data_IF_575879108108
#
_entry.id   IF_575879108108
#
_cell.length_a   1.000
_cell.length_b   1.000
_cell.length_c   1.000
_cell.angle_alpha   90.00
_cell.angle_beta   90.00
_cell.angle_gamma   90.00
#
_symmetry.space_group_name_H-M   'P 1'
#
loop_
_entity.id
_entity.type
_entity.pdbx_description
1 polymer ?
#
# COMPACT_ATOMS: atom_id res chain seq x y z
N UNK A 1 -2.93 -20.44 -3.03
CA UNK A 1 -3.94 -19.47 -2.45
C UNK A 1 -3.56 -19.15 -0.94
N UNK A 2 -4.26 -17.46 -0.95
CA UNK A 2 -3.90 -16.72 0.59
C UNK A 2 -5.25 -16.37 0.97
N UNK A 3 -5.94 -17.19 1.71
CA UNK A 3 -7.57 -17.22 2.57
C UNK A 3 -7.24 -17.95 3.44
N UNK A 4 -6.78 -17.28 4.26
CA UNK A 4 -6.76 -18.15 6.24
C UNK A 4 -6.59 -16.90 7.21
N UNK A 5 -5.74 -15.53 7.24
CA UNK A 5 -5.48 -15.05 8.32
C UNK A 5 -5.86 -13.71 8.42
N UNK A 6 -7.45 -13.61 8.67
CA UNK A 6 -7.63 -12.33 9.14
C UNK A 6 -6.97 -11.54 10.23
N UNK A 7 -6.56 -12.34 11.54
CA UNK A 7 -5.71 -11.74 12.50
C UNK A 7 -4.16 -11.17 12.30
N UNK A 8 -3.36 -11.58 10.99
CA UNK A 8 -2.32 -10.69 10.86
C UNK A 8 -1.70 -9.36 11.09
N UNK A 9 -2.74 -8.52 10.82
CA UNK A 9 -2.51 -7.30 10.92
C UNK A 9 -3.11 -6.10 11.76
N UNK A 10 -2.37 -6.67 13.14
CA UNK A 10 -2.29 -5.58 13.93
C UNK A 10 -1.49 -4.51 13.76
N UNK A 11 -1.65 -3.19 13.96
CA UNK A 11 -1.00 -2.52 13.66
C UNK A 11 0.32 -1.93 14.22
N UNK A 12 1.59 -1.83 13.69
CA UNK A 12 3.15 -2.02 14.33
C UNK A 12 3.68 -3.56 14.16
N UNK A 13 2.95 -4.40 13.26
CA UNK A 13 3.10 -5.73 12.58
C UNK A 13 4.29 -5.54 11.23
N UNK A 14 5.17 -5.61 11.42
CA UNK A 14 5.46 -5.26 9.88
C UNK A 14 5.39 -6.51 9.08
N UNK A 15 5.03 -5.79 7.99
CA UNK A 15 4.75 -7.41 6.92
C UNK A 15 5.47 -7.17 5.80
N UNK A 16 6.64 -8.13 5.45
CA UNK A 16 7.72 -7.65 4.34
C UNK A 16 6.70 -8.46 3.41
N UNK A 17 6.20 -8.13 2.43
CA UNK A 17 5.83 -8.35 1.14
C UNK A 17 7.07 -8.22 -0.08
N UNK A 18 7.03 -8.98 -0.42
CA UNK A 18 8.31 -9.43 -1.53
C UNK A 18 7.64 -9.13 -2.59
N UNK A 19 7.46 -7.93 -3.12
CA UNK A 19 6.99 -7.03 -4.13
C UNK A 19 8.42 -7.22 -5.08
N UNK A 20 8.29 -7.63 -6.34
CA UNK A 20 9.19 -7.67 -7.61
C UNK A 20 8.84 -6.71 -8.46
N UNK A 21 9.94 -5.75 -8.61
CA UNK A 21 9.76 -4.58 -9.10
C UNK A 21 10.80 -4.90 -10.77
N UNK A 22 10.61 -4.02 -11.32
CA UNK A 22 11.10 -4.66 -12.92
C UNK A 22 12.58 -3.97 -13.46
N UNK A 23 13.47 -3.45 -12.38
CA UNK A 23 15.03 -3.42 -12.49
C UNK A 23 15.26 -4.45 -11.60
N UNK A 24 15.17 -4.50 -10.36
CA UNK A 24 16.15 -5.51 -9.66
C UNK A 24 14.33 -5.93 -8.39
N UNK A 25 15.16 -7.19 -7.84
CA UNK A 25 14.55 -8.23 -7.20
C UNK A 25 15.28 -7.45 -5.56
N UNK A 26 15.17 -6.47 -5.43
CA UNK A 26 15.19 -5.81 -3.83
C UNK A 26 14.04 -6.09 -2.63
N UNK A 27 14.28 -6.49 -1.63
CA UNK A 27 13.47 -6.42 -0.63
C UNK A 27 12.59 -5.56 -0.18
N UNK A 28 11.91 -5.62 -0.65
CA UNK A 28 11.00 -4.26 -0.17
C UNK A 28 10.54 -4.00 1.38
N UNK A 29 11.22 -3.66 1.92
CA UNK A 29 10.42 -3.68 3.53
C UNK A 29 9.64 -2.42 3.83
N UNK A 30 8.09 -2.83 3.37
CA UNK A 30 7.31 -2.34 4.24
C UNK A 30 6.83 -1.53 5.76
N UNK A 31 6.80 -0.56 6.08
CA UNK A 31 6.41 -0.30 7.35
C UNK A 31 4.39 -0.06 7.68
N UNK A 32 4.13 -0.93 8.56
CA UNK A 32 2.67 -0.59 8.70
C UNK A 32 2.55 0.21 9.73
N UNK A 33 1.92 1.29 8.83
CA UNK A 33 1.69 2.58 10.27
C UNK A 33 0.30 2.55 10.82
N UNK A 34 -0.71 1.72 10.13
CA UNK A 34 -2.04 1.28 10.82
C UNK A 34 -3.16 1.55 9.95
N UNK A 35 -3.86 1.82 10.18
CA UNK A 35 -5.36 1.99 9.94
C UNK A 35 -5.74 2.81 9.90
N UNK A 36 -6.16 3.44 8.60
CA UNK A 36 -6.98 4.69 8.20
C UNK A 36 -7.74 5.30 7.48
N UNK A 37 -8.33 6.02 7.79
CA UNK A 37 -9.92 6.39 7.05
C UNK A 37 -9.85 7.32 5.66
N UNK A 38 -9.79 6.72 4.48
CA UNK A 38 -9.86 7.06 3.33
C UNK A 38 -11.07 7.60 2.62
N UNK A 39 -11.26 8.75 2.24
CA UNK A 39 -11.94 9.73 1.39
C UNK A 39 -11.90 9.19 -0.34
N UNK A 40 -12.24 8.24 -0.89
CA UNK A 40 -11.92 8.00 -1.95
C UNK A 40 -12.93 8.32 -2.81
N UNK A 41 -12.72 8.31 -4.58
CA UNK A 41 -13.98 8.87 -5.50
C UNK A 41 -15.03 7.80 -5.37
N UNK A 42 -14.37 6.45 -4.92
CA UNK A 42 -15.38 5.43 -4.94
C UNK A 42 -15.97 5.14 -3.68
N UNK A 43 -15.94 5.59 -2.50
CA UNK A 43 -16.52 5.83 -1.52
C UNK A 43 -15.50 6.22 0.11
N UNK A 44 -16.06 6.52 1.29
CA UNK A 44 -15.22 5.73 2.42
C UNK A 44 -15.19 4.78 2.67
N UNK A 45 -13.70 4.88 2.88
CA UNK A 45 -13.39 3.39 3.81
C UNK A 45 -12.80 2.97 4.36
N UNK A 46 -12.03 2.34 5.37
CA UNK A 46 -10.74 2.14 6.13
C UNK A 46 -9.82 0.91 5.62
N UNK A 47 -8.46 1.71 5.01
CA UNK A 47 -7.15 1.08 4.56
C UNK A 47 -6.31 1.04 5.88
N UNK A 48 -5.50 0.00 5.69
CA UNK A 48 -4.17 -0.33 6.45
C UNK A 48 -3.16 0.43 5.66
N UNK A 49 -2.54 1.85 6.10
CA UNK A 49 -1.59 1.95 5.28
C UNK A 49 0.18 2.05 5.40
N UNK A 50 0.33 1.09 4.46
CA UNK A 50 1.37 0.51 4.35
C UNK A 50 2.59 1.42 3.99
N UNK A 51 3.89 1.88 4.41
CA UNK A 51 5.28 3.03 3.67
C UNK A 51 6.32 2.12 3.73
N UNK A 52 6.86 2.74 2.24
CA UNK A 52 8.01 2.39 1.90
C UNK A 52 9.75 3.64 2.46
N UNK A 53 9.90 4.08 2.97
CA UNK A 53 10.73 5.17 3.37
C UNK A 53 11.69 5.03 2.50
N UNK A 54 12.73 6.25 1.76
CA UNK A 54 13.66 6.15 0.90
C UNK A 54 14.88 5.65 1.68
N UNK A 55 15.78 4.80 1.13
CA UNK A 55 16.68 4.24 1.61
C UNK A 55 17.73 4.87 1.39
N UNK A 56 18.24 5.59 0.29
CA UNK A 56 19.39 6.26 -0.83
C UNK A 56 18.89 7.80 -0.92
N UNK A 57 19.33 8.58 -0.93
CA UNK A 57 18.94 10.28 -1.70
C UNK A 57 18.09 10.09 -2.76
N UNK A 58 18.26 9.03 -3.85
CA UNK A 58 16.93 9.03 -5.25
C UNK A 58 16.65 7.79 -4.83
N UNK A 59 16.20 7.36 -3.97
CA UNK A 59 14.99 6.44 -3.91
C UNK A 59 13.73 6.91 -3.24
N UNK A 60 12.63 6.15 -4.26
CA UNK A 60 10.98 6.71 -4.31
C UNK A 60 10.33 5.94 -3.15
N UNK A 61 9.80 7.11 -2.26
CA UNK A 61 8.74 7.30 -1.47
C UNK A 61 7.53 6.14 -1.74
N UNK A 62 6.82 4.89 -1.02
CA UNK A 62 6.10 4.61 -1.93
C UNK A 62 4.90 4.19 -0.81
N UNK A 63 4.03 4.65 -0.69
CA UNK A 63 2.54 4.64 0.21
C UNK A 63 1.79 3.41 0.12
N UNK A 64 0.86 2.53 0.07
CA UNK A 64 -0.08 1.53 -0.80
C UNK A 64 -1.07 1.68 0.77
N UNK A 65 -2.32 2.05 0.43
CA UNK A 65 -3.34 1.48 1.01
C UNK A 65 -4.29 0.35 1.02
N UNK A 66 -4.11 -0.64 1.79
CA UNK A 66 -5.09 -1.79 1.63
C UNK A 66 -6.11 -1.87 2.42
N UNK A 67 -7.58 -2.04 1.79
CA UNK A 67 -8.85 -1.76 1.91
C UNK A 67 -9.24 -3.21 2.76
N UNK A 68 -9.12 -3.65 3.96
CA UNK A 68 -9.98 -4.80 3.95
C UNK A 68 -11.39 -5.50 3.63
N UNK A 69 -12.04 -4.03 3.18
CA UNK A 69 -13.38 -3.98 2.35
C UNK A 69 -13.60 -4.49 1.00
N UNK A 70 -12.37 -4.20 0.42
CA UNK A 70 -11.78 -4.86 -0.94
C UNK A 70 -10.78 -6.02 -0.51
N UNK A 71 -10.95 -7.07 -0.06
CA UNK A 71 -10.48 -8.57 0.32
C UNK A 71 -8.78 -7.69 0.34
N UNK A 72 -8.53 -6.77 0.86
CA UNK A 72 -7.17 -5.91 1.14
C UNK A 72 -6.25 -6.08 -0.21
N UNK A 73 -7.07 -5.37 -1.36
CA UNK A 73 -6.56 -4.85 -2.18
C UNK A 73 -6.17 -3.39 -2.03
N UNK A 74 -5.62 -2.59 -3.18
CA UNK A 74 -4.62 -1.25 -2.85
C UNK A 74 -6.61 -0.18 -3.08
N UNK A 75 -6.67 0.27 -2.26
CA UNK A 75 -7.90 1.35 -2.48
C UNK A 75 -6.97 2.65 -2.71
N UNK A 76 -5.49 2.89 -2.54
CA UNK A 76 -4.80 4.12 -2.90
C UNK A 76 -3.24 3.33 -3.05
N UNK A 77 -2.56 3.76 -4.24
CA UNK A 77 -1.16 4.23 -3.98
C UNK A 77 -0.97 5.52 -4.44
N UNK A 78 0.64 5.91 -3.64
CA UNK A 78 0.95 7.29 -3.76
C UNK A 78 2.45 6.93 -4.08
N UNK A 79 3.10 7.02 -5.05
CA UNK A 79 4.59 6.80 -5.61
C UNK A 79 4.79 8.59 -5.55
N UNK A 80 6.06 8.74 -4.64
CA UNK A 80 6.22 10.31 -4.33
C UNK A 80 8.47 10.05 -4.45
N UNK A 81 8.47 10.94 -5.96
CA UNK A 81 9.99 10.83 -6.72
C UNK A 81 10.85 11.61 -5.78
N UNK A 82 12.14 11.53 -5.65
CA UNK A 82 13.10 12.14 -4.99
C UNK A 82 13.05 13.68 -5.46
N UNK A 83 12.25 13.87 -6.54
CA UNK A 83 12.74 15.65 -7.57
C UNK A 83 11.19 15.96 -6.34
N UNK A 84 9.98 15.51 -5.35
CA UNK A 84 9.06 15.42 -5.06
C UNK A 84 7.57 15.25 -5.93
N UNK A 85 7.73 14.94 -7.63
CA UNK A 85 6.49 14.27 -8.25
C UNK A 85 6.38 13.41 -7.42
N UNK A 86 4.76 13.11 -7.45
CA UNK A 86 3.76 12.01 -7.63
C UNK A 86 3.24 11.62 -8.14
N UNK A 87 2.54 10.27 -8.42
CA UNK A 87 2.05 9.66 -8.49
C UNK A 87 0.94 9.35 -7.25
N UNK A 88 -0.52 9.56 -7.74
CA UNK A 88 -1.55 8.97 -6.85
C UNK A 88 -2.82 8.56 -7.35
N UNK A 89 -2.78 7.05 -7.33
CA UNK A 89 -3.72 6.22 -7.58
C UNK A 89 -4.79 5.96 -6.60
N UNK A 90 -6.40 6.36 -6.95
CA UNK A 90 -7.25 6.00 -5.80
C UNK A 90 -8.05 5.28 -6.45
N UNK A 91 -8.82 4.43 -6.07
CA UNK A 91 -10.14 3.78 -6.19
C UNK A 91 -10.90 4.47 -6.30
N UNK A 92 -11.66 3.65 -7.41
CA UNK A 92 -13.15 4.21 -8.19
C UNK A 92 -14.29 3.48 -8.16
N UNK A 93 -13.64 2.38 -8.87
CA UNK A 93 -14.49 1.20 -8.47
C UNK A 93 -13.78 -0.16 -8.63
N UNK A 94 -14.34 -1.06 -8.26
CA UNK A 94 -14.21 -2.73 -8.71
C UNK A 94 -15.40 -2.90 -9.35
N UNK A 95 -15.20 -3.77 -10.85
CA UNK A 95 -16.32 -4.24 -11.98
C UNK A 95 -15.91 -5.94 -11.21
N UNK A 96 -17.18 -6.13 -11.12
CA UNK A 96 -16.66 -8.12 -10.94
C UNK A 96 -16.79 -8.55 -12.48
N UNK A 97 -15.77 -9.14 -12.43
CA UNK A 97 -15.67 -10.03 -14.21
C UNK A 97 -16.28 -10.28 -14.24
#
# INVERSE_FOLDING_TARGET
MIAGEPLKYSAGTGISIQTVGPRSAEPWVFTVEGSETLYLPGGQMTAVKLTRNPRKDYDQRVEIWLAPALAYLPARIRMTQANGDFVDQQWKSTGTP
#
